data_IF_515865475902
#
_entry.id   IF_515865475902
#
_cell.length_a   1.000
_cell.length_b   1.000
_cell.length_c   1.000
_cell.angle_alpha   90.00
_cell.angle_beta   90.00
_cell.angle_gamma   90.00
#
_symmetry.space_group_name_H-M   'P 1'
#
loop_
_entity.id
_entity.type
_entity.pdbx_description
1 polymer ?
#
# COMPACT_ATOMS: atom_id res chain seq x y z
N UNK A 1 -33.29 32.98 9.90
CA UNK A 1 -33.40 31.81 9.95
C UNK A 1 -33.36 30.87 9.11
N UNK A 2 -33.09 30.97 7.82
CA UNK A 2 -32.54 30.00 6.58
C UNK A 2 -31.41 30.03 6.26
N UNK A 3 -30.29 30.94 6.77
CA UNK A 3 -28.90 30.76 6.50
C UNK A 3 -28.47 29.85 7.51
N UNK A 4 -29.09 30.06 9.01
CA UNK A 4 -28.90 29.03 9.93
C UNK A 4 -28.95 27.30 10.07
N UNK A 5 -30.22 27.48 8.44
CA UNK A 5 -30.60 25.93 8.71
C UNK A 5 -29.67 25.30 7.77
N UNK A 6 -29.21 26.27 6.55
CA UNK A 6 -28.19 25.75 5.47
C UNK A 6 -26.78 25.46 6.18
N UNK A 7 -26.51 26.25 6.68
CA UNK A 7 -25.30 26.09 7.58
C UNK A 7 -25.35 24.65 8.55
N UNK A 8 -26.85 24.70 9.13
CA UNK A 8 -26.57 23.42 9.91
C UNK A 8 -26.59 21.91 9.22
N UNK A 9 -26.91 22.55 8.02
CA UNK A 9 -27.07 21.10 6.83
C UNK A 9 -25.75 20.89 6.58
N UNK A 10 -25.09 21.64 6.17
CA UNK A 10 -24.18 21.99 5.20
C UNK A 10 -22.88 21.23 6.58
N UNK A 11 -22.93 21.19 7.60
CA UNK A 11 -22.07 20.96 8.59
C UNK A 11 -22.07 19.17 9.17
N UNK A 12 -23.54 19.26 9.21
CA UNK A 12 -24.17 17.80 9.37
C UNK A 12 -23.22 16.84 8.68
N UNK A 13 -23.64 17.15 6.99
CA UNK A 13 -23.51 16.48 5.71
C UNK A 13 -21.52 16.55 5.98
N UNK A 14 -20.91 17.30 6.31
CA UNK A 14 -19.81 16.94 6.33
C UNK A 14 -18.96 16.28 7.96
N UNK A 15 -19.64 15.86 8.30
CA UNK A 15 -19.86 14.94 9.53
C UNK A 15 -20.19 13.45 9.34
N UNK A 16 -21.22 13.54 8.50
CA UNK A 16 -21.53 12.31 7.92
C UNK A 16 -20.62 11.88 6.44
N UNK A 17 -19.73 12.40 6.25
CA UNK A 17 -17.94 12.48 5.01
C UNK A 17 -17.55 11.64 6.13
N UNK A 18 -16.87 12.30 7.06
CA UNK A 18 -16.23 12.21 7.94
C UNK A 18 -16.30 10.88 9.06
N UNK A 19 -17.17 10.76 9.21
CA UNK A 19 -17.60 9.28 10.19
C UNK A 19 -17.39 8.03 9.27
N UNK A 20 -18.26 8.70 7.82
CA UNK A 20 -17.99 7.55 6.55
C UNK A 20 -16.94 6.76 5.97
N UNK A 21 -15.70 7.97 6.01
CA UNK A 21 -14.30 7.93 5.63
C UNK A 21 -13.51 7.34 6.60
N UNK A 22 -14.18 7.50 7.99
CA UNK A 22 -13.28 6.48 9.37
C UNK A 22 -13.97 5.28 9.18
N UNK A 23 -14.94 5.33 9.22
CA UNK A 23 -15.38 3.55 8.91
C UNK A 23 -15.40 2.78 7.80
N UNK A 24 -14.76 3.51 7.13
CA UNK A 24 -14.48 2.72 5.56
C UNK A 24 -13.36 2.38 5.81
N UNK A 25 -12.26 3.62 6.56
CA UNK A 25 -10.89 2.90 6.56
C UNK A 25 -10.64 2.20 7.58
N UNK A 26 -11.34 2.43 8.97
CA UNK A 26 -11.20 1.05 9.86
C UNK A 26 -11.56 -0.17 9.05
N UNK A 27 -12.46 -0.47 8.76
CA UNK A 27 -12.98 -1.38 7.94
C UNK A 27 -12.40 -2.80 6.29
N UNK A 28 -11.85 -1.58 6.24
CA UNK A 28 -10.66 -2.16 4.82
C UNK A 28 -9.26 -2.60 5.67
N UNK A 29 -9.26 -1.65 6.15
CA UNK A 29 -7.75 -2.05 6.68
C UNK A 29 -7.67 -3.50 7.56
N UNK A 30 -8.96 -3.36 8.55
CA UNK A 30 -9.06 -4.97 9.10
C UNK A 30 -9.15 -5.96 8.16
N UNK A 31 -9.82 -5.60 7.10
CA UNK A 31 -10.50 -6.92 6.45
C UNK A 31 -9.03 -7.18 5.94
N UNK A 32 -7.99 -6.08 5.56
CA UNK A 32 -6.56 -6.90 4.42
C UNK A 32 -5.61 -7.20 6.02
N UNK A 33 -6.28 -6.72 7.11
CA UNK A 33 -5.57 -7.55 7.95
C UNK A 33 -5.46 -8.91 8.03
N UNK A 34 -6.80 -9.14 8.03
CA UNK A 34 -7.45 -10.54 8.62
C UNK A 34 -6.79 -11.91 7.59
N UNK A 35 -7.15 -10.82 6.16
CA UNK A 35 -6.43 -11.80 5.18
C UNK A 35 -5.32 -11.71 5.10
N UNK A 36 -4.56 -11.33 6.31
CA UNK A 36 -2.85 -11.36 6.28
C UNK A 36 -2.10 -10.10 5.32
N UNK A 37 -2.56 -9.41 4.49
CA UNK A 37 -1.89 -9.16 3.43
C UNK A 37 -1.44 -7.43 4.29
N UNK A 38 -1.79 -7.10 5.45
CA UNK A 38 -1.21 -5.82 5.82
C UNK A 38 -1.15 -6.41 7.27
N UNK A 39 -0.33 -5.90 7.61
CA UNK A 39 0.17 -5.61 9.29
C UNK A 39 -0.30 -4.34 10.32
N UNK A 40 0.25 -4.26 11.49
CA UNK A 40 -0.11 -2.82 12.42
C UNK A 40 0.26 -1.51 11.75
N UNK A 41 1.68 -1.94 11.34
CA UNK A 41 2.40 -1.19 10.39
C UNK A 41 1.87 0.01 9.33
N UNK A 42 0.91 -0.67 8.95
CA UNK A 42 -0.16 0.03 8.03
C UNK A 42 -0.87 0.92 8.91
N UNK A 43 -1.87 0.45 10.14
CA UNK A 43 -2.32 1.39 10.87
C UNK A 43 -1.43 2.89 11.39
N UNK A 44 -0.37 2.64 11.69
CA UNK A 44 0.83 3.79 12.16
C UNK A 44 1.03 4.45 11.10
N UNK A 45 1.16 4.04 9.80
CA UNK A 45 1.16 4.88 8.30
C UNK A 45 -0.17 5.97 8.07
N UNK A 46 -0.95 5.34 8.66
CA UNK A 46 -2.40 5.86 8.64
C UNK A 46 -2.54 6.99 10.00
N UNK A 47 -2.21 6.67 10.86
CA UNK A 47 -2.22 7.79 12.00
C UNK A 47 -1.23 9.11 11.68
N UNK A 48 -0.32 8.66 10.99
CA UNK A 48 0.19 10.35 10.50
C UNK A 48 -0.49 10.92 9.65
N UNK A 49 -1.48 10.95 8.81
CA UNK A 49 -2.31 11.38 8.22
C UNK A 49 -3.06 12.31 8.57
N UNK A 50 -2.95 13.86 8.20
CA UNK A 50 -3.59 14.68 9.38
C UNK A 50 -4.34 16.16 8.36
N UNK A 51 -4.37 16.65 8.37
CA UNK A 51 -5.29 18.12 7.99
C UNK A 51 -4.40 18.31 6.41
N UNK A 52 -3.19 18.47 6.98
CA UNK A 52 -1.75 19.19 6.22
C UNK A 52 -1.22 18.20 5.14
N UNK A 53 -1.48 16.77 5.46
CA UNK A 53 -1.10 15.70 4.48
C UNK A 53 -2.49 14.87 4.57
N UNK A 54 -3.58 15.63 3.60
CA UNK A 54 -4.52 14.49 3.69
C UNK A 54 -4.33 13.22 2.77
N UNK A 55 -3.39 13.07 1.99
CA UNK A 55 -2.73 12.00 1.31
C UNK A 55 -2.05 10.84 1.66
N UNK A 56 -1.14 11.52 3.14
CA UNK A 56 -0.16 10.73 3.11
C UNK A 56 0.38 9.15 3.47
N UNK A 57 -0.59 8.50 3.76
CA UNK A 57 -0.77 6.61 3.30
C UNK A 57 -0.72 6.85 1.93
N UNK A 58 -1.58 7.28 1.08
CA UNK A 58 -1.69 7.06 -0.34
C UNK A 58 0.07 7.04 -1.03
N UNK A 59 0.38 8.35 -0.90
CA UNK A 59 1.59 8.67 -1.57
C UNK A 59 2.69 8.01 -0.74
N UNK A 60 2.36 7.20 0.55
CA UNK A 60 3.63 6.39 0.72
C UNK A 60 3.71 5.09 0.19
N UNK A 61 2.03 4.67 0.29
CA UNK A 61 1.89 3.45 -0.83
C UNK A 61 2.28 3.59 -2.02
N UNK A 62 1.82 4.35 -2.87
CA UNK A 62 2.32 4.69 -3.96
C UNK A 62 3.86 4.70 -4.52
N UNK A 63 4.79 5.38 -3.27
CA UNK A 63 5.80 5.45 -3.29
C UNK A 63 6.59 3.89 -3.25
N UNK A 64 6.08 3.34 -3.11
CA UNK A 64 6.96 2.07 -2.08
C UNK A 64 6.39 1.32 -3.33
N UNK A 65 5.02 0.83 -4.21
CA UNK A 65 4.97 0.34 -5.01
C UNK A 65 5.93 0.43 -6.35
N UNK A 66 6.09 1.83 -6.51
CA UNK A 66 6.87 2.27 -7.39
C UNK A 66 8.54 1.73 -7.22
N UNK A 67 8.89 1.87 -5.85
CA UNK A 67 10.26 1.20 -5.74
C UNK A 67 10.44 -0.12 -5.69
N UNK A 68 9.69 -0.61 -5.47
CA UNK A 68 9.48 -2.15 -5.13
C UNK A 68 9.54 -2.79 -6.48
N UNK A 69 8.94 -1.89 -7.24
CA UNK A 69 8.34 -2.80 -8.70
C UNK A 69 9.89 -2.56 -9.64
N UNK A 70 10.75 -1.33 -9.20
CA UNK A 70 12.14 -0.86 -10.03
C UNK A 70 12.76 -2.09 -8.96
N UNK A 71 12.60 -2.72 -7.64
CA UNK A 71 13.84 -3.37 -7.29
C UNK A 71 13.77 -4.77 -7.53
N UNK A 72 12.31 -5.24 -7.59
CA UNK A 72 12.34 -6.84 -8.47
C UNK A 72 12.75 -7.07 -9.97
N UNK A 73 12.35 -5.86 -10.74
CA UNK A 73 13.12 -6.20 -11.82
C UNK A 73 14.70 -5.98 -11.58
N UNK A 74 15.56 -5.39 -10.49
CA UNK A 74 16.88 -5.83 -10.38
C UNK A 74 17.25 -7.11 -10.23
N UNK A 75 16.42 -7.94 -8.72
CA UNK A 75 16.36 -8.99 -8.51
C UNK A 75 16.56 -9.99 -10.26
N UNK A 76 15.37 -9.88 -10.68
CA UNK A 76 14.90 -10.61 -11.84
C UNK A 76 16.45 -10.60 -12.66
N UNK A 77 16.61 -9.50 -12.76
CA UNK A 77 17.84 -9.47 -13.76
C UNK A 77 19.20 -10.04 -13.01
N UNK A 78 19.57 -10.11 -12.07
CA UNK A 78 20.61 -10.81 -10.93
C UNK A 78 20.23 -12.29 -11.09
N UNK A 79 18.97 -12.60 -11.55
CA UNK A 79 19.11 -14.17 -11.37
C UNK A 79 18.97 -14.64 -12.34
N UNK A 80 19.25 -13.74 -14.05
CA UNK A 80 19.66 -14.64 -15.06
C UNK A 80 20.84 -14.89 -15.37
N UNK A 81 21.81 -14.28 -14.58
CA UNK A 81 23.18 -13.79 -14.87
C UNK A 81 24.01 -15.62 -13.97
N UNK A 82 24.76 -15.39 -14.65
CA UNK A 82 25.87 -16.67 -14.34
C UNK A 82 27.46 -16.50 -14.54
N UNK A 83 27.81 -16.61 -13.21
CA UNK A 83 27.90 -17.38 -12.47
C UNK A 83 26.77 -17.15 -11.75
N UNK A 84 25.95 -17.98 -10.51
CA UNK A 84 24.64 -17.19 -10.03
C UNK A 84 25.47 -16.81 -8.78
N UNK A 85 24.90 -15.70 -8.05
CA UNK A 85 25.53 -14.84 -7.13
C UNK A 85 24.35 -14.85 -6.06
N UNK A 86 24.56 -15.72 -4.98
CA UNK A 86 22.87 -15.74 -3.82
C UNK A 86 23.20 -14.63 -2.95
N UNK A 87 24.45 -14.19 -2.74
CA UNK A 87 24.80 -13.62 -1.70
C UNK A 87 24.03 -11.76 -2.30
N UNK A 88 24.03 -11.55 -3.50
CA UNK A 88 23.86 -10.30 -4.46
C UNK A 88 22.26 -10.02 -4.28
N UNK A 89 21.67 -11.79 -4.22
CA UNK A 89 19.93 -12.00 -4.60
C UNK A 89 20.00 -11.55 -2.97
N UNK A 90 20.50 -12.06 -2.24
CA UNK A 90 20.17 -12.42 -0.71
C UNK A 90 19.99 -10.25 -0.40
N UNK A 91 21.18 -10.05 -0.70
CA UNK A 91 21.38 -8.04 -0.41
C UNK A 91 19.85 -7.37 -1.44
N UNK A 92 19.80 -7.83 -2.58
CA UNK A 92 18.23 -7.16 -2.68
C UNK A 92 17.35 -7.66 -2.24
N UNK A 93 17.23 -9.10 -1.95
CA UNK A 93 15.87 -9.40 -0.91
C UNK A 93 15.67 -8.53 0.14
N UNK A 94 16.57 -8.36 0.81
CA UNK A 94 17.06 -8.05 2.19
C UNK A 94 16.38 -6.56 2.30
N UNK A 95 16.70 -5.65 1.20
CA UNK A 95 16.33 -3.97 0.98
C UNK A 95 15.25 -4.32 0.69
N UNK A 96 14.49 -5.36 -0.35
CA UNK A 96 13.17 -5.21 -0.89
C UNK A 96 11.55 -5.76 1.15
N UNK A 97 12.53 -6.75 1.41
CA UNK A 97 11.98 -6.89 2.61
C UNK A 97 11.54 -5.82 3.54
N UNK A 98 12.99 -5.02 3.85
CA UNK A 98 13.50 -3.67 4.60
C UNK A 98 11.85 -3.02 4.52
N UNK A 99 11.93 -2.84 2.80
CA UNK A 99 10.71 -1.41 2.14
C UNK A 99 9.06 -2.31 2.47
N UNK A 100 8.71 -3.65 2.37
CA UNK A 100 7.46 -4.41 2.85
C UNK A 100 7.31 -4.20 4.40
N UNK A 101 8.58 -4.09 5.05
CA UNK A 101 8.28 -3.79 6.50
C UNK A 101 8.08 -2.60 7.04
N UNK A 102 8.56 -1.67 6.02
CA UNK A 102 8.14 -0.19 6.62
C UNK A 102 6.43 0.34 6.18
N UNK A 103 6.01 -0.58 5.39
CA UNK A 103 4.54 -0.20 5.13
C UNK A 103 3.49 -1.23 5.64
N UNK A 104 3.87 -2.64 5.91
CA UNK A 104 3.10 -3.77 6.86
C UNK A 104 2.68 -4.65 5.61
N UNK A 105 3.47 -4.27 4.32
CA UNK A 105 3.18 -5.78 3.29
C UNK A 105 3.76 -6.89 3.67
N UNK A 106 2.60 -7.70 4.72
CA UNK A 106 2.96 -8.73 5.39
C UNK A 106 3.62 -10.23 4.45
N UNK A 107 2.58 -10.41 3.79
CA UNK A 107 2.75 -11.48 2.96
C UNK A 107 3.97 -11.74 1.97
N UNK A 108 3.87 -9.94 1.56
CA UNK A 108 5.66 -10.31 0.46
C UNK A 108 6.72 -10.26 1.47
N UNK A 109 6.54 -9.71 2.52
CA UNK A 109 7.83 -9.65 3.35
C UNK A 109 7.70 -11.47 4.06
N UNK A 110 7.23 -12.25 4.29
CA UNK A 110 7.37 -13.67 4.46
C UNK A 110 7.79 -14.20 2.66
N UNK A 111 7.22 -13.59 1.29
CA UNK A 111 7.96 -14.45 0.36
C UNK A 111 9.36 -14.01 0.45
N UNK A 112 9.99 -12.65 0.78
CA UNK A 112 11.34 -11.94 0.74
C UNK A 112 12.05 -13.06 1.62
N UNK A 113 11.50 -13.07 3.52
CA UNK A 113 12.17 -14.10 3.71
C UNK A 113 12.33 -15.17 3.45
N UNK A 114 11.31 -16.21 2.53
CA UNK A 114 11.75 -17.73 2.23
C UNK A 114 12.41 -17.80 1.10
N UNK A 115 12.48 -16.46 0.40
CA UNK A 115 13.77 -16.07 -0.84
C UNK A 115 15.52 -16.39 -0.65
N UNK A 116 15.20 -15.21 1.05
CA UNK A 116 16.22 -15.23 1.46
C UNK A 116 17.20 -16.50 2.03
N UNK A 117 15.98 -17.42 2.92
CA UNK A 117 16.28 -18.56 3.34
C UNK A 117 16.90 -19.45 2.23
N UNK A 118 16.26 -19.56 0.86
CA UNK A 118 16.63 -20.23 -0.07
C UNK A 118 17.92 -19.81 -0.42
N UNK A 119 18.27 -18.55 -0.44
CA UNK A 119 19.43 -18.33 -0.78
C UNK A 119 20.34 -18.54 -0.10
N UNK A 120 20.84 -18.55 1.59
CA UNK A 120 21.35 -19.64 1.85
C UNK A 120 21.58 -20.72 1.96
N UNK A 121 20.70 -21.45 1.31
CA UNK A 121 20.81 -22.82 1.09
C UNK A 121 21.59 -22.97 -0.46
N UNK A 122 21.50 -21.91 -1.08
CA UNK A 122 21.90 -21.83 -2.59
C UNK A 122 21.00 -22.91 -3.40
N UNK A 123 19.86 -22.79 -2.71
CA UNK A 123 18.89 -23.61 -3.57
C UNK A 123 17.54 -22.44 -4.80
N UNK A 124 19.22 -22.50 -5.76
CA UNK A 124 17.95 -21.52 -6.98
C UNK A 124 16.32 -21.71 -7.58
N UNK A 125 15.82 -22.91 -7.64
CA UNK A 125 14.78 -23.59 -7.65
C UNK A 125 13.97 -22.83 -6.76
N UNK A 126 14.17 -22.86 -5.28
CA UNK A 126 13.53 -22.45 -4.15
C UNK A 126 13.46 -20.79 -3.93
N UNK A 127 14.53 -20.29 -4.63
CA UNK A 127 14.66 -19.04 -4.81
C UNK A 127 13.55 -18.40 -6.09
N UNK A 128 13.76 -19.10 -6.87
CA UNK A 128 12.69 -18.84 -7.95
C UNK A 128 11.16 -19.07 -7.74
N UNK A 129 10.62 -19.96 -7.20
CA UNK A 129 9.57 -20.09 -6.39
C UNK A 129 8.73 -18.95 -5.57
N UNK A 130 9.68 -18.97 -4.64
CA UNK A 130 9.53 -17.47 -3.78
C UNK A 130 9.70 -16.33 -3.99
N UNK A 131 10.03 -15.95 -5.62
CA UNK A 131 10.22 -14.91 -5.81
C UNK A 131 8.81 -14.52 -7.09
N UNK A 132 8.20 -15.88 -7.72
CA UNK A 132 7.23 -16.04 -8.44
C UNK A 132 5.65 -15.55 -7.30
N UNK A 133 5.94 -16.21 -6.44
CA UNK A 133 5.55 -15.70 -4.90
C UNK A 133 4.71 -14.40 -4.94
N UNK A 134 6.46 -14.03 -4.50
CA UNK A 134 6.30 -12.15 -4.59
C UNK A 134 5.85 -11.50 -5.39
N UNK A 135 6.37 -11.77 -6.66
CA UNK A 135 5.22 -11.08 -7.67
C UNK A 135 4.30 -10.80 -7.62
N UNK A 136 3.20 -12.18 -7.50
CA UNK A 136 1.98 -12.24 -7.10
C UNK A 136 1.38 -11.55 -6.27
N UNK A 137 1.90 -11.56 -4.76
CA UNK A 137 1.42 -10.93 -3.61
C UNK A 137 1.71 -9.06 -3.75
N UNK A 138 2.79 -8.71 -4.41
CA UNK A 138 2.70 -7.93 -5.13
C UNK A 138 2.00 -6.79 -5.99
N UNK A 139 1.14 -7.56 -6.80
CA UNK A 139 0.21 -7.09 -7.56
C UNK A 139 -0.74 -7.46 -6.98
N UNK A 140 -1.30 -8.56 -6.22
CA UNK A 140 -2.58 -8.38 -5.63
C UNK A 140 -2.68 -7.05 -4.54
N UNK A 141 -1.70 -7.30 -3.74
CA UNK A 141 -1.78 -6.22 -2.28
C UNK A 141 -1.86 -4.20 -3.27
N UNK A 142 -1.21 -4.22 -4.44
CA UNK A 142 -1.34 -3.57 -4.86
C UNK A 142 -2.87 -2.86 -5.47
N UNK A 143 -3.20 -3.78 -5.98
CA UNK A 143 -5.24 -3.78 -6.61
C UNK A 143 -5.93 -3.20 -5.22
N UNK A 144 -5.39 -4.33 -4.02
CA UNK A 144 -6.58 -4.05 -2.94
C UNK A 144 -6.48 -2.76 -2.38
N UNK A 145 -5.02 -1.92 -2.20
CA UNK A 145 -4.66 -0.92 -2.07
C UNK A 145 -4.99 -0.06 -2.43
N UNK A 146 -5.48 0.21 -4.06
CA UNK A 146 -5.57 1.35 -5.13
C UNK A 146 -7.02 1.00 -5.44
N UNK A 147 -7.92 0.13 -5.09
CA UNK A 147 -8.87 0.30 -4.78
C UNK A 147 -9.82 0.48 -3.15
N UNK A 148 -8.73 0.34 -2.38
CA UNK A 148 -9.28 1.30 -0.87
C UNK A 148 -8.63 2.27 -0.88
N UNK A 149 -7.92 3.07 -1.59
CA UNK A 149 -7.54 4.51 -1.56
C UNK A 149 -8.94 5.10 -2.59
N UNK A 150 -9.12 4.54 -3.62
CA UNK A 150 -10.29 5.02 -4.89
C UNK A 150 -11.45 5.21 -3.61
N UNK A 151 -12.30 3.97 -3.04
CA UNK A 151 -13.08 4.11 -2.39
C UNK A 151 -13.21 5.57 -1.13
N UNK A 152 -12.16 5.49 -0.63
CA UNK A 152 -12.32 6.91 0.10
C UNK A 152 -12.19 8.04 -0.72
N UNK A 153 -11.36 8.46 -1.99
CA UNK A 153 -12.25 9.28 -2.46
C UNK A 153 -13.77 9.44 -2.90
N UNK A 154 -14.29 8.47 -3.49
CA UNK A 154 -15.79 8.44 -3.56
C UNK A 154 -16.39 8.83 -2.19
N UNK A 155 -15.90 8.44 -0.63
CA UNK A 155 -16.88 9.15 0.39
C UNK A 155 -16.35 9.96 0.56
N UNK A 156 -15.98 11.28 0.11
CA UNK A 156 -15.45 12.04 0.49
C UNK A 156 -17.13 13.41 0.15
N UNK A 157 -17.07 14.73 0.78
CA UNK A 157 -17.81 15.71 -0.32
C UNK A 157 -17.30 15.94 -1.94
N UNK A 158 -18.66 15.51 -2.31
CA UNK A 158 -18.46 15.67 -4.09
C UNK A 158 -17.41 17.27 -4.24
N UNK A 159 -16.68 17.56 -4.47
CA UNK A 159 -16.12 18.89 -5.19
C UNK A 159 -17.07 19.42 -5.99
N UNK A 160 -18.24 20.69 -5.54
CA UNK A 160 -19.05 20.76 -6.67
C UNK A 160 -18.50 22.05 -7.53
N UNK A 161 -17.84 21.07 -8.63
CA UNK A 161 -17.22 21.98 -9.44
C UNK A 161 -17.88 23.05 -10.25
N UNK A 162 -18.26 24.31 -9.30
CA UNK A 162 -18.27 25.54 -9.62
C UNK A 162 -17.77 26.41 -10.99
N UNK A 163 -17.91 25.41 -12.35
CA UNK A 163 -17.19 26.49 -12.97
C UNK A 163 -17.83 27.99 -13.04
N UNK A 164 -17.01 28.33 -12.20
CA UNK A 164 -16.49 30.26 -12.53
C UNK A 164 -16.05 30.45 -14.10
N UNK A 165 -16.95 30.21 -14.96
CA UNK A 165 -16.51 30.46 -16.14
C UNK A 165 -17.46 31.32 -17.09
N UNK A 166 -17.82 32.63 -16.44
CA UNK A 166 -18.90 33.74 -17.39
C UNK A 166 -18.53 35.27 -16.93
N UNK A 167 -17.79 36.01 -17.35
CA UNK A 167 -18.07 36.95 -18.01
C UNK A 167 -16.44 37.59 -18.82
#
# INVERSE_FOLDING_TARGET
MHLSRLQGTIQKDNYYYLIMQLLLRYLIACVLYVEGYLDEQFCQIEDLQDEASPNFAEEVVSLFFKDSARLMTNIEQAMEKNPRDFNRWDSHMQQLKGSCSSIGASRMKNECTSFRNSCGDENAEGCMRSFQKLKREHGVLRQKLESYFQLLRQAGPAETAIRRGGR
#
